data_IF_535748452957
#
_entry.id   IF_535748452957
#
_cell.length_a   1.000
_cell.length_b   1.000
_cell.length_c   1.000
_cell.angle_alpha   90.00
_cell.angle_beta   90.00
_cell.angle_gamma   90.00
#
_symmetry.space_group_name_H-M   'P 1'
#
loop_
_entity.id
_entity.type
_entity.pdbx_description
1 polymer ?
#
# COMPACT_ATOMS: atom_id res chain seq x y z
N UNK A 1 -51.73 15.87 5.70
CA UNK A 1 -52.96 15.12 6.99
C UNK A 1 -52.13 14.03 7.09
N UNK A 2 -51.64 13.70 8.35
CA UNK A 2 -51.66 12.36 9.39
C UNK A 2 -50.93 11.64 8.53
N UNK A 3 -50.11 10.74 9.57
CA UNK A 3 -49.48 10.62 11.32
C UNK A 3 -48.01 9.49 11.02
N UNK A 4 -47.53 9.83 12.26
CA UNK A 4 -46.51 9.01 13.13
C UNK A 4 -46.70 7.33 13.16
N UNK A 5 -45.44 6.51 13.16
CA UNK A 5 -45.36 5.81 14.27
C UNK A 5 -43.74 5.49 14.14
N UNK A 6 -43.12 5.52 15.34
CA UNK A 6 -42.07 5.43 15.92
C UNK A 6 -42.25 4.19 16.48
N UNK A 7 -41.47 3.72 15.96
CA UNK A 7 -40.81 1.67 16.90
C UNK A 7 -39.96 1.52 17.50
N UNK A 8 -39.64 1.83 18.66
CA UNK A 8 -38.21 1.60 19.74
C UNK A 8 -38.74 0.25 19.68
N UNK A 9 -37.56 -0.54 19.98
CA UNK A 9 -36.93 -1.91 20.48
C UNK A 9 -36.53 -2.33 21.19
N UNK A 10 -36.79 -1.73 22.63
CA UNK A 10 -36.51 -2.13 23.85
C UNK A 10 -35.69 -3.28 23.66
N UNK A 11 -34.39 -3.27 24.19
CA UNK A 11 -33.59 -4.45 25.08
C UNK A 11 -33.14 -3.74 25.76
N UNK A 12 -33.66 -4.45 26.97
CA UNK A 12 -33.34 -4.26 28.75
C UNK A 12 -31.76 -4.92 28.91
N UNK A 13 -30.89 -4.55 29.40
CA UNK A 13 -29.57 -4.28 29.90
C UNK A 13 -30.24 -4.88 31.43
N UNK A 14 -29.98 -5.90 32.14
CA UNK A 14 -30.26 -6.59 33.10
C UNK A 14 -28.89 -5.54 34.10
N UNK A 15 -29.04 -4.64 35.19
CA UNK A 15 -27.56 -4.33 36.05
C UNK A 15 -27.54 -5.55 36.66
N UNK A 16 -26.41 -5.67 36.71
CA UNK A 16 -26.23 -6.42 38.08
C UNK A 16 -24.82 -5.34 38.80
N UNK A 17 -25.49 -5.16 39.90
CA UNK A 17 -24.72 -3.97 41.05
C UNK A 17 -23.72 -4.79 41.96
N UNK A 18 -22.39 -4.43 41.42
CA UNK A 18 -21.25 -4.44 42.50
C UNK A 18 -20.29 -4.17 42.38
N UNK A 19 -19.34 -3.52 42.35
CA UNK A 19 -19.41 -2.57 43.69
C UNK A 19 -18.31 -1.14 42.95
N UNK A 20 -18.10 0.01 43.87
CA UNK A 20 -17.39 1.22 43.81
C UNK A 20 -16.14 1.17 43.06
N UNK A 21 -15.18 1.14 41.90
CA UNK A 21 -14.44 1.88 42.06
C UNK A 21 -14.19 3.52 41.65
N UNK A 22 -13.89 4.57 41.99
CA UNK A 22 -14.00 6.13 41.87
C UNK A 22 -12.69 6.30 41.03
N UNK A 23 -12.67 5.84 39.94
CA UNK A 23 -11.64 6.01 39.06
C UNK A 23 -12.26 7.19 38.47
N UNK A 24 -11.25 8.73 38.64
CA UNK A 24 -11.66 10.20 37.59
C UNK A 24 -10.86 10.20 36.71
N UNK A 25 -10.97 9.49 35.64
CA UNK A 25 -10.64 9.25 34.16
C UNK A 25 -10.55 10.60 34.01
N UNK A 26 -9.85 11.55 34.08
CA UNK A 26 -9.41 12.59 33.37
C UNK A 26 -9.63 12.45 31.64
N UNK A 27 -10.59 12.52 31.12
CA UNK A 27 -10.83 12.37 29.50
C UNK A 27 -10.44 13.34 29.07
N UNK A 28 -9.38 13.82 29.13
CA UNK A 28 -8.68 14.66 27.97
C UNK A 28 -8.83 14.63 26.65
N UNK A 29 -10.60 14.99 26.45
CA UNK A 29 -10.47 14.84 24.53
C UNK A 29 -9.43 15.79 24.41
N UNK A 30 -8.35 15.20 23.63
CA UNK A 30 -7.77 15.76 22.50
C UNK A 30 -8.45 16.37 21.73
N UNK A 31 -8.88 17.60 21.57
CA UNK A 31 -9.60 18.08 20.29
C UNK A 31 -8.79 18.44 18.95
N UNK A 32 -8.96 17.09 18.56
CA UNK A 32 -7.72 16.72 17.29
C UNK A 32 -9.10 17.42 16.34
N UNK A 33 -8.14 19.53 15.71
CA UNK A 33 -8.40 20.09 14.70
C UNK A 33 -7.69 19.43 13.82
N UNK A 34 -9.17 18.56 12.99
CA UNK A 34 -8.87 18.30 11.56
C UNK A 34 -8.21 19.33 11.09
N UNK A 35 -6.77 19.43 10.71
CA UNK A 35 -5.64 19.81 10.22
C UNK A 35 -6.15 19.25 8.45
N UNK A 36 -6.89 20.28 7.98
CA UNK A 36 -7.41 20.01 6.62
C UNK A 36 -6.21 19.44 5.47
N UNK A 37 -6.01 18.43 5.07
CA UNK A 37 -4.92 18.32 4.76
C UNK A 37 -4.59 18.15 3.09
N UNK A 38 -3.47 18.70 2.44
CA UNK A 38 -3.31 18.90 1.50
C UNK A 38 -2.99 18.32 0.46
N UNK A 39 -3.13 18.70 -1.02
CA UNK A 39 -2.70 17.25 -1.47
C UNK A 39 -1.14 17.31 -1.52
N UNK A 40 -0.61 16.21 -1.72
CA UNK A 40 1.28 16.00 -1.67
C UNK A 40 1.69 16.23 -3.12
N UNK A 41 2.13 18.04 -3.48
CA UNK A 41 2.43 18.15 -4.92
C UNK A 41 3.82 16.89 -5.30
N UNK A 42 3.92 16.25 -6.67
CA UNK A 42 5.18 15.72 -6.98
C UNK A 42 5.82 16.60 -7.31
N UNK A 43 7.14 17.37 -7.05
CA UNK A 43 8.28 18.13 -7.55
C UNK A 43 8.78 17.52 -8.89
N UNK A 44 8.99 18.56 -9.73
CA UNK A 44 9.76 17.99 -11.23
C UNK A 44 10.97 17.06 -11.40
N UNK A 45 11.40 16.80 -10.06
CA UNK A 45 12.67 16.39 -10.21
C UNK A 45 11.79 15.12 -9.38
N UNK A 46 11.15 14.93 -8.57
CA UNK A 46 10.57 13.83 -8.12
C UNK A 46 9.97 12.94 -9.35
N UNK A 47 9.11 13.80 -10.23
CA UNK A 47 8.21 13.00 -11.75
C UNK A 47 9.39 12.93 -12.39
N UNK A 48 10.44 13.37 -12.73
CA UNK A 48 11.57 13.02 -13.54
C UNK A 48 12.27 11.88 -13.40
N UNK A 49 12.68 11.29 -12.03
CA UNK A 49 13.69 10.47 -11.05
C UNK A 49 12.70 9.30 -11.60
N UNK A 50 11.25 9.59 -10.86
CA UNK A 50 10.23 8.21 -10.98
C UNK A 50 10.11 7.63 -12.92
N UNK A 51 9.41 8.57 -13.66
CA UNK A 51 9.75 8.23 -15.02
C UNK A 51 11.25 7.86 -16.03
N UNK A 52 12.50 8.05 -15.15
CA UNK A 52 13.42 7.32 -15.51
C UNK A 52 12.95 5.72 -15.23
N UNK A 53 12.89 5.81 -13.85
CA UNK A 53 12.89 4.60 -13.35
C UNK A 53 11.87 3.38 -13.98
N UNK A 54 10.74 3.90 -14.36
CA UNK A 54 9.62 3.37 -14.78
C UNK A 54 10.03 2.73 -15.97
N UNK A 55 10.29 3.77 -16.94
CA UNK A 55 11.32 3.10 -18.54
C UNK A 55 12.56 2.20 -18.46
N UNK A 56 12.98 2.25 -17.53
CA UNK A 56 14.21 1.30 -17.13
C UNK A 56 13.31 -0.11 -16.84
N UNK A 57 12.69 -0.12 -16.07
CA UNK A 57 11.59 -1.35 -15.67
C UNK A 57 10.74 -1.89 -17.25
N UNK A 58 10.34 -0.94 -17.67
CA UNK A 58 9.45 -1.04 -18.74
C UNK A 58 10.21 -1.39 -20.03
N UNK A 59 11.36 -0.95 -20.56
CA UNK A 59 12.75 -1.01 -21.39
C UNK A 59 13.26 -3.11 -20.68
N UNK A 60 13.84 -3.37 -19.37
CA UNK A 60 13.70 -4.71 -19.34
C UNK A 60 12.64 -5.83 -19.91
N UNK A 61 11.47 -5.48 -19.67
CA UNK A 61 10.27 -6.34 -19.47
C UNK A 61 9.90 -6.42 -20.76
N UNK A 62 9.80 -5.08 -21.94
CA UNK A 62 9.84 -5.32 -23.29
C UNK A 62 9.92 -6.77 -24.75
N UNK A 63 10.58 -7.23 -24.32
CA UNK A 63 11.00 -8.43 -24.73
C UNK A 63 10.44 -9.83 -24.49
N UNK A 64 9.42 -9.69 -23.23
CA UNK A 64 8.65 -10.80 -22.73
C UNK A 64 7.73 -10.70 -23.52
N UNK A 65 7.30 -11.99 -24.22
CA UNK A 65 5.64 -11.69 -25.23
C UNK A 65 5.00 -12.26 -24.36
N UNK A 66 4.16 -11.56 -23.51
CA UNK A 66 2.75 -11.97 -22.85
C UNK A 66 1.66 -11.51 -23.75
N UNK A 67 0.27 -12.58 -23.68
CA UNK A 67 -0.75 -12.33 -24.63
C UNK A 67 -1.51 -11.61 -23.62
N UNK A 68 -1.97 -10.31 -23.84
CA UNK A 68 -2.71 -9.55 -22.54
C UNK A 68 -4.55 -10.19 -22.42
N UNK A 69 -4.44 -10.77 -23.50
CA UNK A 69 -6.12 -11.21 -23.28
C UNK A 69 -5.64 -13.00 -23.02
N UNK A 70 -4.56 -13.19 -22.21
CA UNK A 70 -4.85 -14.33 -21.82
C UNK A 70 -3.38 -14.52 -20.99
N UNK A 71 -3.07 -13.76 -20.00
CA UNK A 71 -1.99 -13.60 -19.62
C UNK A 71 -1.64 -15.10 -18.81
N UNK A 72 -0.64 -16.00 -18.43
CA UNK A 72 -0.28 -17.33 -18.21
C UNK A 72 0.38 -17.06 -16.95
N UNK A 73 0.61 -18.26 -15.88
CA UNK A 73 1.32 -18.14 -14.64
C UNK A 73 2.53 -18.34 -15.34
N UNK A 74 2.82 -18.83 -16.66
CA UNK A 74 4.39 -18.51 -16.88
C UNK A 74 4.50 -17.40 -17.42
N UNK A 75 3.73 -16.67 -17.93
CA UNK A 75 4.08 -15.36 -18.12
C UNK A 75 4.23 -14.55 -17.17
N UNK A 76 3.69 -14.85 -15.66
CA UNK A 76 3.77 -13.78 -14.47
C UNK A 76 5.37 -14.48 -14.13
N UNK A 77 5.38 -15.73 -14.29
CA UNK A 77 6.48 -16.11 -13.37
C UNK A 77 7.72 -15.75 -14.64
N UNK A 78 7.95 -15.55 -15.73
CA UNK A 78 9.21 -15.19 -16.57
C UNK A 78 9.08 -13.79 -16.25
N UNK A 79 8.51 -12.94 -15.57
CA UNK A 79 8.36 -11.62 -15.79
C UNK A 79 9.10 -11.39 -14.26
N UNK A 80 8.26 -12.01 -13.15
CA UNK A 80 8.92 -12.29 -11.87
C UNK A 80 10.53 -12.53 -11.76
N UNK A 81 10.77 -13.29 -12.69
CA UNK A 81 12.40 -13.60 -12.44
C UNK A 81 13.26 -12.86 -13.04
N UNK A 82 12.73 -12.54 -14.81
CA UNK A 82 13.79 -11.09 -15.17
C UNK A 82 13.71 -10.12 -14.47
N UNK A 83 12.70 -9.53 -13.80
CA UNK A 83 12.66 -8.11 -12.70
C UNK A 83 13.86 -8.64 -11.72
N UNK A 84 13.59 -9.70 -11.01
CA UNK A 84 14.20 -10.52 -9.90
C UNK A 84 16.17 -10.62 -10.07
N UNK A 85 16.04 -11.20 -11.62
CA UNK A 85 17.66 -10.97 -11.49
C UNK A 85 18.19 -9.54 -11.98
N UNK A 86 17.27 -8.52 -12.07
CA UNK A 86 17.87 -7.37 -12.31
C UNK A 86 18.03 -6.65 -10.97
N UNK A 87 17.84 -7.20 -10.06
CA UNK A 87 18.21 -7.13 -8.43
C UNK A 87 16.53 -6.37 -7.79
N UNK A 88 15.71 -5.88 -8.41
CA UNK A 88 14.46 -5.30 -8.03
C UNK A 88 14.11 -6.14 -6.69
N UNK A 89 13.62 -5.66 -5.70
CA UNK A 89 12.42 -6.10 -5.18
C UNK A 89 11.51 -7.02 -5.62
N UNK A 90 11.21 -7.77 -5.77
CA UNK A 90 9.79 -7.89 -6.99
C UNK A 90 8.54 -8.89 -5.96
N UNK A 91 7.23 -7.92 -5.55
CA UNK A 91 6.14 -9.12 -5.12
C UNK A 91 4.84 -9.56 -6.07
N UNK A 92 4.73 -10.76 -5.60
CA UNK A 92 3.92 -11.40 -6.36
C UNK A 92 2.57 -11.34 -5.42
N UNK A 93 1.39 -10.86 -6.61
CA UNK A 93 0.29 -10.96 -5.63
C UNK A 93 0.01 -12.18 -5.05
N UNK A 94 -0.32 -12.01 -3.79
CA UNK A 94 -0.99 -13.38 -2.69
C UNK A 94 -2.04 -13.47 -3.51
N UNK A 95 -2.55 -15.10 -3.33
CA UNK A 95 -3.95 -15.32 -3.04
C UNK A 95 -5.25 -14.37 -2.07
N UNK A 96 -6.58 -13.89 -3.26
CA UNK A 96 -7.24 -13.26 -2.50
C UNK A 96 -8.02 -14.39 -1.55
N UNK A 97 -8.07 -13.55 -0.13
CA UNK A 97 -9.23 -14.54 0.64
C UNK A 97 -10.18 -13.40 0.79
N UNK A 98 -11.34 -13.96 0.21
CA UNK A 98 -12.66 -13.59 0.58
C UNK A 98 -13.02 -14.05 2.00
N UNK A 99 -13.02 -13.50 2.99
CA UNK A 99 -13.97 -13.30 4.29
C UNK A 99 -15.09 -14.22 4.14
N UNK A 100 -15.94 -12.76 3.64
CA UNK A 100 -17.52 -12.87 3.14
C UNK A 100 -17.92 -11.97 2.32
N UNK A 101 -19.13 -11.92 1.50
CA UNK A 101 -19.55 -11.11 0.46
C UNK A 101 -19.63 -9.70 0.72
N UNK A 102 -19.05 -8.96 2.01
CA UNK A 102 -19.43 -7.79 2.42
C UNK A 102 -17.90 -7.07 2.67
N UNK A 103 -16.77 -8.38 3.35
CA UNK A 103 -15.90 -7.90 3.83
C UNK A 103 -14.58 -7.00 2.81
N UNK A 104 -13.59 -6.49 3.88
CA UNK A 104 -12.51 -6.34 2.66
C UNK A 104 -11.60 -6.47 2.64
N UNK A 105 -11.32 -6.76 1.21
CA UNK A 105 -10.52 -8.08 0.37
C UNK A 105 -9.03 -8.07 1.34
N UNK A 106 -9.00 -8.91 1.81
CA UNK A 106 -7.45 -8.95 2.90
C UNK A 106 -6.75 -9.66 1.92
N UNK A 107 -5.50 -9.46 1.48
CA UNK A 107 -4.98 -9.86 0.35
C UNK A 107 -3.86 -10.74 1.71
N UNK A 108 -3.46 -11.80 1.43
CA UNK A 108 -1.91 -12.35 2.18
C UNK A 108 -1.26 -11.58 1.78
N UNK A 109 0.13 -11.36 2.67
CA UNK A 109 1.10 -10.48 2.56
C UNK A 109 1.92 -11.10 1.21
N UNK A 110 2.63 -10.46 0.30
CA UNK A 110 3.17 -11.01 -0.89
C UNK A 110 4.35 -10.94 -0.42
N UNK A 111 5.09 -12.43 -1.40
CA UNK A 111 6.28 -12.85 -0.89
C UNK A 111 6.95 -11.80 -2.10
N UNK A 112 8.37 -11.01 -1.55
CA UNK A 112 9.09 -10.42 -1.94
C UNK A 112 9.80 -11.14 -2.16
N UNK A 113 10.56 -11.10 -3.41
CA UNK A 113 11.90 -11.20 -3.77
C UNK A 113 13.42 -10.29 -2.95
N UNK A 114 14.06 -10.62 -2.77
CA UNK A 114 15.15 -10.00 -1.95
C UNK A 114 14.93 -9.09 -0.62
N UNK A 115 13.99 -10.14 0.44
CA UNK A 115 13.64 -9.03 1.28
C UNK A 115 14.66 -8.61 2.04
N UNK A 116 15.75 -9.25 2.58
CA UNK A 116 16.83 -8.35 2.47
C UNK A 116 16.67 -6.99 2.22
N UNK A 117 16.79 -6.68 1.39
CA UNK A 117 16.65 -5.01 0.72
C UNK A 117 15.46 -4.34 1.16
N UNK A 118 14.59 -4.86 1.69
CA UNK A 118 13.20 -4.37 2.22
C UNK A 118 13.50 -4.33 3.62
N UNK A 119 14.23 -5.22 4.40
CA UNK A 119 14.76 -4.96 5.99
C UNK A 119 15.68 -4.29 5.97
N UNK A 120 16.73 -3.39 5.13
CA UNK A 120 17.88 -3.00 5.08
C UNK A 120 17.09 -1.36 5.22
N UNK A 121 16.12 -1.07 4.15
CA UNK A 121 15.40 0.06 3.64
C UNK A 121 14.67 0.28 5.11
N UNK A 122 14.04 -0.99 6.42
CA UNK A 122 13.20 -0.59 7.30
C UNK A 122 14.15 -0.26 8.25
N UNK A 123 15.49 -0.97 9.05
CA UNK A 123 16.25 -0.40 9.25
C UNK A 123 17.05 0.95 9.41
N UNK A 124 16.98 1.37 8.05
CA UNK A 124 17.71 2.73 8.11
C UNK A 124 16.70 3.73 8.09
N UNK A 125 15.20 3.64 7.89
CA UNK A 125 14.64 4.08 8.11
C UNK A 125 14.34 4.59 9.13
N UNK A 126 14.27 3.19 10.69
CA UNK A 126 14.16 3.42 11.85
C UNK A 126 15.12 3.83 12.67
N UNK A 127 16.64 3.54 11.74
CA UNK A 127 17.97 4.81 12.66
C UNK A 127 17.57 6.42 11.97
N UNK A 128 16.69 6.77 11.51
CA UNK A 128 16.77 8.20 10.70
C UNK A 128 16.82 8.47 9.91
N UNK A 129 18.36 7.25 9.03
CA UNK A 129 19.02 7.77 7.75
C UNK A 129 18.37 7.51 6.57
N UNK A 130 18.99 8.13 5.68
CA UNK A 130 18.32 8.83 4.24
C UNK A 130 18.46 7.62 3.57
N UNK A 131 17.31 7.20 3.11
CA UNK A 131 17.57 5.77 2.35
C UNK A 131 15.99 5.66 1.56
N UNK A 132 16.17 5.27 0.23
CA UNK A 132 14.94 4.72 -0.63
C UNK A 132 15.16 3.61 -1.14
N UNK A 133 13.82 2.86 -2.06
CA UNK A 133 13.70 1.78 -2.22
C UNK A 133 12.67 1.61 -3.49
N UNK A 134 12.62 1.04 -4.28
CA UNK A 134 11.65 0.75 -5.73
C UNK A 134 11.22 -0.64 -5.32
N UNK A 135 10.32 -1.12 -4.95
CA UNK A 135 9.72 -2.11 -4.68
C UNK A 135 8.44 -2.58 -5.70
N UNK A 136 8.64 -3.45 -6.67
CA UNK A 136 7.55 -3.95 -8.22
C UNK A 136 6.29 -4.78 -7.33
N UNK A 137 4.92 -4.63 -7.45
CA UNK A 137 4.04 -5.26 -6.71
C UNK A 137 3.29 -5.91 -8.25
N UNK A 138 3.76 -6.93 -8.70
CA UNK A 138 3.16 -7.58 -10.24
C UNK A 138 1.64 -8.09 -9.99
N UNK A 139 0.87 -7.52 -11.16
CA UNK A 139 -0.55 -7.77 -11.44
C UNK A 139 -1.23 -8.51 -11.64
N UNK A 140 -2.00 -9.51 -11.96
CA UNK A 140 -2.40 -10.38 -13.11
C UNK A 140 -2.62 -10.39 -13.86
N UNK A 141 -2.92 -8.93 -14.57
CA UNK A 141 -2.58 -8.35 -16.12
C UNK A 141 -1.53 -8.75 -16.81
N UNK A 142 -0.24 -8.98 -15.81
CA UNK A 142 1.06 -8.80 -16.55
C UNK A 142 1.54 -7.60 -16.81
N UNK A 143 1.09 -6.27 -15.81
CA UNK A 143 1.88 -5.03 -15.15
C UNK A 143 2.58 -5.54 -14.20
N UNK A 144 2.65 -4.01 -13.35
CA UNK A 144 3.21 -4.02 -12.17
C UNK A 144 2.70 -2.33 -11.30
N UNK A 145 3.15 -2.33 -9.89
CA UNK A 145 2.58 -1.53 -9.48
C UNK A 145 4.07 -0.84 -9.01
N UNK A 146 4.95 0.27 -9.11
CA UNK A 146 6.04 0.46 -9.13
C UNK A 146 5.85 1.96 -7.58
N UNK A 147 6.46 1.16 -6.60
CA UNK A 147 6.48 1.52 -5.51
C UNK A 147 7.44 2.10 -5.09
N UNK A 148 7.75 3.37 -5.23
CA UNK A 148 9.01 4.03 -4.66
C UNK A 148 8.89 4.67 -3.65
N UNK A 149 10.01 4.32 -2.45
CA UNK A 149 9.88 5.16 -1.29
C UNK A 149 10.95 5.45 -0.97
N UNK A 150 10.92 6.66 -0.30
CA UNK A 150 12.61 7.39 0.09
C UNK A 150 11.92 7.98 1.42
N UNK A 151 12.85 7.56 2.86
CA UNK A 151 12.98 8.20 3.93
C UNK A 151 13.66 9.33 4.37
N UNK A 152 13.76 9.72 4.85
CA UNK A 152 14.35 10.98 5.20
C UNK A 152 14.51 11.22 6.83
N UNK A 153 15.02 11.23 8.27
CA UNK A 153 14.72 11.26 9.21
C UNK A 153 13.56 10.41 9.92
N UNK A 154 13.71 9.27 9.23
CA UNK A 154 12.53 8.37 9.73
C UNK A 154 10.76 8.72 9.39
N UNK A 155 10.91 9.74 8.69
CA UNK A 155 9.34 10.50 7.35
C UNK A 155 9.63 9.61 6.31
N UNK A 156 8.47 8.87 5.81
CA UNK A 156 8.67 8.09 4.44
C UNK A 156 7.66 8.64 3.88
N UNK A 157 8.23 8.95 2.45
CA UNK A 157 7.09 9.29 1.41
C UNK A 157 7.16 8.50 0.60
N UNK A 158 6.48 8.17 -0.67
CA UNK A 158 6.30 7.72 -1.57
C UNK A 158 5.43 7.78 -3.56
N UNK A 159 5.99 7.33 -4.15
CA UNK A 159 5.73 7.69 -5.59
C UNK A 159 4.76 6.64 -5.74
N UNK A 160 3.68 6.11 -6.29
CA UNK A 160 2.91 5.04 -6.70
C UNK A 160 2.81 5.33 -8.24
N UNK A 161 3.14 4.35 -8.75
CA UNK A 161 2.73 4.33 -10.40
C UNK A 161 2.64 2.95 -11.06
N UNK A 162 1.19 2.89 -11.56
CA UNK A 162 0.52 1.63 -12.72
C UNK A 162 1.72 1.59 -13.63
N UNK A 163 2.59 0.18 -14.09
CA UNK A 163 2.65 -0.14 -15.35
C UNK A 163 2.04 -1.18 -16.01
N UNK A 164 1.20 -0.92 -17.10
CA UNK A 164 0.13 -1.96 -17.57
C UNK A 164 0.77 -2.25 -19.26
N UNK A 165 0.20 -3.51 -19.27
CA UNK A 165 1.04 -3.56 -20.89
C UNK A 165 -0.71 -3.57 -21.84
N UNK A 166 -0.78 -2.84 -23.17
CA UNK A 166 -1.37 -2.34 -24.16
C UNK A 166 -1.15 -2.02 -25.43
N UNK A 167 -1.29 -2.85 -25.90
CA UNK A 167 -1.50 -3.24 -27.63
C UNK A 167 0.21 -3.77 -27.67
N UNK A 168 0.76 -4.50 -26.84
CA UNK A 168 2.21 -4.69 -26.94
C UNK A 168 3.11 -3.91 -26.64
N UNK A 169 2.68 -3.23 -25.94
CA UNK A 169 4.05 -2.05 -25.27
C UNK A 169 3.49 -1.51 -23.97
N UNK A 170 4.48 -0.91 -22.62
CA UNK A 170 3.78 -1.13 -21.95
C UNK A 170 3.59 0.68 -21.62
N UNK A 171 2.55 0.65 -21.26
CA UNK A 171 1.94 2.16 -20.81
C UNK A 171 1.83 2.90 -18.98
N UNK A 172 2.20 3.70 -18.63
CA UNK A 172 2.00 4.38 -17.43
C UNK A 172 1.02 4.92 -17.23
N UNK A 173 0.24 5.01 -15.71
CA UNK A 173 -0.04 5.73 -15.21
C UNK A 173 -0.19 7.19 -14.52
N UNK A 174 -0.94 7.33 -14.28
CA UNK A 174 -0.43 9.09 -13.81
C UNK A 174 0.41 8.47 -12.21
N UNK A 175 1.02 9.32 -11.79
CA UNK A 175 1.92 9.17 -10.59
C UNK A 175 1.22 9.76 -10.01
N UNK A 176 1.18 8.77 -8.37
CA UNK A 176 0.70 9.64 -7.20
C UNK A 176 1.65 9.54 -6.05
N UNK A 177 1.82 10.59 -5.60
CA UNK A 177 2.20 10.65 -4.36
C UNK A 177 1.44 10.26 -3.01
N UNK A 178 2.33 9.71 -1.89
CA UNK A 178 1.58 9.31 -0.84
C UNK A 178 3.07 9.61 0.29
N UNK A 179 1.46 9.49 1.57
CA UNK A 179 2.89 9.59 2.69
C UNK A 179 2.41 8.12 3.48
N UNK A 180 3.31 7.74 4.56
CA UNK A 180 2.97 6.76 4.69
C UNK A 180 3.23 7.33 6.51
N UNK A 181 2.19 6.33 6.67
CA UNK A 181 1.56 6.49 8.24
C UNK A 181 2.21 5.94 9.05
N UNK A 182 2.42 4.74 8.79
CA UNK A 182 3.37 3.76 9.51
C UNK A 182 3.58 2.69 9.06
N UNK A 183 4.88 2.63 9.30
CA UNK A 183 5.88 1.22 8.59
C UNK A 183 6.36 0.72 9.72
N UNK A 184 6.31 -0.47 9.79
CA UNK A 184 6.25 -1.55 10.85
C UNK A 184 7.37 -3.05 10.08
N UNK A 185 8.01 -3.77 10.53
CA UNK A 185 8.41 -4.93 10.15
C UNK A 185 8.00 -6.12 11.65
N UNK A 186 7.49 -6.74 11.27
CA UNK A 186 6.88 -8.08 12.59
C UNK A 186 7.88 -8.96 12.48
N UNK A 187 7.74 -9.75 13.59
CA UNK A 187 8.44 -10.94 14.12
C UNK A 187 7.91 -12.35 13.21
N UNK A 188 7.52 -12.06 12.20
CA UNK A 188 7.32 -13.11 10.77
C UNK A 188 7.82 -12.44 9.29
N UNK A 189 8.80 -11.49 10.00
CA UNK A 189 9.28 -10.81 8.48
C UNK A 189 8.16 -10.46 7.65
N UNK A 190 6.94 -9.75 7.88
CA UNK A 190 5.94 -8.99 7.11
C UNK A 190 6.41 -7.30 7.46
N UNK A 191 6.41 -7.07 6.17
CA UNK A 191 6.48 -5.85 6.26
C UNK A 191 5.24 -4.54 6.20
N UNK A 192 4.52 -3.80 6.66
CA UNK A 192 3.50 -3.54 6.43
C UNK A 192 3.68 -2.30 6.51
N UNK A 193 3.04 -1.60 5.27
CA UNK A 193 2.78 -0.13 4.97
C UNK A 193 1.58 0.44 5.32
N UNK A 194 1.43 1.58 5.83
CA UNK A 194 0.00 1.83 5.65
C UNK A 194 -0.25 3.71 5.34
N UNK A 195 -0.53 4.25 4.17
CA UNK A 195 -0.24 5.05 3.82
C UNK A 195 -1.82 5.94 3.46
N UNK A 196 -1.73 7.54 3.05
CA UNK A 196 -2.50 7.98 2.74
C UNK A 196 -2.35 8.61 0.96
N UNK A 197 -3.12 7.73 -0.09
CA UNK A 197 -3.25 8.43 -1.19
C UNK A 197 -3.74 9.72 -1.10
N UNK A 198 -3.36 10.35 -2.36
CA UNK A 198 -3.20 11.98 -1.89
C UNK A 198 -3.77 13.01 -3.25
N UNK A 199 -4.74 12.11 -3.92
CA UNK A 199 -4.46 12.34 -5.68
C UNK A 199 -5.84 12.98 -5.90
N UNK A 200 -6.89 12.57 -4.36
CA UNK A 200 -8.22 13.48 -4.79
C UNK A 200 -8.52 13.96 -2.77
N UNK A 201 -8.65 15.05 -3.24
CA UNK A 201 -9.50 16.04 -2.40
C UNK A 201 -10.49 15.66 -0.89
N UNK A 202 -11.06 14.67 -1.58
CA UNK A 202 -12.45 14.11 -1.83
C UNK A 202 -12.29 12.35 -0.93
N UNK A 203 -11.38 11.70 -0.79
CA UNK A 203 -11.11 10.37 -1.09
C UNK A 203 -9.87 10.14 -0.38
N UNK A 204 -10.37 10.31 1.04
CA UNK A 204 -9.02 9.75 1.78
C UNK A 204 -9.58 8.16 2.29
N UNK A 205 -8.88 7.18 0.87
CA UNK A 205 -8.51 6.26 1.28
C UNK A 205 -7.69 5.78 1.98
N UNK A 206 -7.51 5.33 3.07
CA UNK A 206 -6.57 4.56 3.68
C UNK A 206 -5.98 3.24 3.09
N UNK A 207 -4.66 3.58 2.59
CA UNK A 207 -4.57 1.80 2.11
C UNK A 207 -3.22 1.36 3.00
N UNK A 208 -3.37 0.19 2.99
CA UNK A 208 -2.18 -0.83 3.76
C UNK A 208 -1.63 -1.85 2.81
N UNK A 209 -0.11 -1.92 2.55
CA UNK A 209 0.46 -2.74 1.49
C UNK A 209 1.31 -4.00 2.62
N UNK A 210 1.29 -5.00 2.39
CA UNK A 210 1.88 -6.32 3.41
C UNK A 210 2.97 -6.92 2.43
N UNK A 211 4.19 -7.14 2.76
CA UNK A 211 5.38 -7.69 2.09
C UNK A 211 6.15 -8.78 2.90
N UNK A 212 6.12 -9.89 2.25
CA UNK A 212 6.89 -10.69 3.14
C UNK A 212 8.05 -10.81 3.20
N UNK A 213 9.24 -10.03 3.74
CA UNK A 213 10.72 -10.33 3.50
C UNK A 213 11.38 -11.61 3.64
N UNK A 214 10.99 -12.31 3.33
CA UNK A 214 12.31 -13.72 3.48
C UNK A 214 13.38 -13.75 2.45
#
# INVERSE_FOLDING_TARGET
MLAILLLASVITLTACRSSNINIKETTKQTDHKTKKWEPLVITKREKAQAQKEVKQISDICQNIKINENKVTKKDLQTLYDTLTSKGYPVAQIGEEKHSTKNAPVKFKPSKTSHGEKLKTFYEKTKAGKPTTITLLQQNSSGGFANIRLQSNNGKTEGILTTIYKEDGKFSVSEMVKYQVKKLELNEKNIMTLEFYLSDQAELQTDGTMEFQCN
#
